data_IF_595454136034
#
_entry.id   IF_595454136034
#
_cell.length_a   1.000
_cell.length_b   1.000
_cell.length_c   1.000
_cell.angle_alpha   90.00
_cell.angle_beta   90.00
_cell.angle_gamma   90.00
#
_symmetry.space_group_name_H-M   'P 1'
#
loop_
_entity.id
_entity.type
_entity.pdbx_description
1 polymer ?
#
# COMPACT_ATOMS: atom_id res chain seq x y z
N UNK A 1 -5.26 53.25 -46.75
CA UNK A 1 -6.33 52.90 -46.50
C UNK A 1 -5.32 51.51 -46.08
N UNK A 2 -5.76 51.51 -44.51
CA UNK A 2 -4.83 50.42 -43.49
C UNK A 2 -5.88 49.25 -43.60
N UNK A 3 -5.06 48.18 -44.08
CA UNK A 3 -4.96 46.77 -43.59
C UNK A 3 -4.84 46.74 -42.14
N UNK A 4 -5.82 46.40 -41.52
CA UNK A 4 -5.85 45.89 -39.70
C UNK A 4 -5.68 44.80 -39.50
N UNK A 5 -4.43 44.16 -38.95
CA UNK A 5 -4.15 43.25 -38.58
C UNK A 5 -4.24 43.20 -37.21
N UNK A 6 -4.42 41.76 -36.70
CA UNK A 6 -4.47 41.23 -35.30
C UNK A 6 -4.95 41.29 -34.05
N UNK A 7 -5.85 40.83 -33.64
CA UNK A 7 -5.32 40.75 -31.98
C UNK A 7 -6.43 39.69 -31.62
N UNK A 8 -6.08 38.20 -31.76
CA UNK A 8 -6.74 37.38 -31.40
C UNK A 8 -6.64 36.87 -29.48
N UNK A 9 -7.60 37.48 -28.89
CA UNK A 9 -7.25 37.50 -27.50
C UNK A 9 -7.07 35.93 -27.04
N UNK A 10 -5.77 35.71 -26.64
CA UNK A 10 -5.15 34.23 -26.31
C UNK A 10 -6.07 34.39 -24.65
N UNK A 11 -6.87 33.79 -24.15
CA UNK A 11 -7.32 32.97 -23.06
C UNK A 11 -6.24 32.70 -22.08
N UNK A 12 -5.98 32.95 -20.89
CA UNK A 12 -5.05 32.09 -20.13
C UNK A 12 -5.76 30.67 -20.31
N UNK A 13 -4.99 29.52 -20.11
CA UNK A 13 -5.05 27.93 -19.81
C UNK A 13 -5.56 28.04 -18.64
N UNK A 14 -7.24 27.88 -18.67
CA UNK A 14 -8.01 27.66 -17.31
C UNK A 14 -6.84 26.88 -15.93
N UNK A 15 -6.88 27.79 -15.13
CA UNK A 15 -5.78 27.49 -13.88
C UNK A 15 -7.28 26.18 -13.11
N UNK A 16 -6.20 25.18 -13.29
CA UNK A 16 -6.66 23.78 -12.66
C UNK A 16 -7.45 24.31 -11.21
N UNK A 17 -9.02 24.30 -11.19
CA UNK A 17 -9.96 24.12 -9.88
C UNK A 17 -9.06 23.34 -9.13
N UNK A 18 -9.07 24.02 -7.38
CA UNK A 18 -8.69 22.71 -6.33
C UNK A 18 -9.52 21.93 -6.20
N UNK A 19 -8.96 20.77 -6.68
CA UNK A 19 -10.08 18.91 -6.40
C UNK A 19 -10.65 19.08 -5.17
N UNK A 20 -11.81 18.95 -5.63
CA UNK A 20 -12.99 18.49 -4.34
C UNK A 20 -12.75 17.11 -4.10
N UNK A 21 -11.49 16.35 -3.58
CA UNK A 21 -11.17 15.63 -3.12
C UNK A 21 -12.25 14.60 -2.09
N UNK A 22 -12.67 15.53 -0.83
CA UNK A 22 -13.47 16.22 0.21
C UNK A 22 -14.71 15.34 -0.13
N UNK A 23 -15.25 15.11 -1.28
CA UNK A 23 -16.83 14.60 -1.92
C UNK A 23 -16.39 12.68 -2.66
N UNK A 24 -15.15 12.79 -2.23
CA UNK A 24 -14.84 11.41 -2.83
C UNK A 24 -14.66 10.08 -1.51
N UNK A 25 -16.16 9.76 -0.65
CA UNK A 25 -15.95 8.73 0.15
C UNK A 25 -14.95 7.54 0.04
N UNK A 26 -13.72 7.49 0.37
CA UNK A 26 -13.06 5.88 0.50
C UNK A 26 -14.43 5.01 1.44
N UNK A 27 -14.90 4.65 1.34
CA UNK A 27 -15.91 3.73 2.07
C UNK A 27 -15.24 3.04 3.26
N UNK A 28 -14.42 2.82 2.88
CA UNK A 28 -13.64 1.71 3.70
C UNK A 28 -12.57 2.08 4.14
N UNK A 29 -12.07 2.42 5.55
CA UNK A 29 -11.25 2.74 6.57
C UNK A 29 -10.23 2.25 6.87
N UNK A 30 -8.65 2.19 6.30
CA UNK A 30 -7.42 1.47 6.24
C UNK A 30 -7.50 0.95 7.65
N UNK A 31 -7.44 -0.60 8.27
CA UNK A 31 -7.03 -1.54 9.04
C UNK A 31 -5.57 -2.14 9.00
N UNK A 32 -5.09 -2.70 9.56
CA UNK A 32 -4.42 -3.73 9.66
C UNK A 32 -4.80 -4.98 8.83
N UNK A 33 -6.20 -4.97 8.66
CA UNK A 33 -6.74 -6.24 7.91
C UNK A 33 -6.55 -6.32 6.39
N UNK A 34 -7.31 -4.67 5.83
CA UNK A 34 -7.94 -4.35 4.34
C UNK A 34 -6.71 -3.88 3.64
N UNK A 35 -5.66 -3.54 3.85
CA UNK A 35 -4.66 -2.65 3.98
C UNK A 35 -4.58 -2.33 2.15
N UNK A 36 -4.52 -4.30 1.07
CA UNK A 36 -4.21 -4.10 -0.21
C UNK A 36 -5.62 -3.78 -0.77
N UNK A 37 -7.08 -3.68 -0.28
CA UNK A 37 -8.05 -3.54 -0.59
C UNK A 37 -8.34 -2.21 -0.70
N UNK A 38 -7.69 -1.31 0.11
CA UNK A 38 -7.83 0.23 1.13
C UNK A 38 -6.55 0.93 -0.17
N UNK A 39 -5.70 0.49 -0.25
CA UNK A 39 -4.67 0.83 -1.13
C UNK A 39 -4.80 0.97 -2.74
N UNK A 40 -5.48 -0.15 -3.07
CA UNK A 40 -6.10 -0.28 -4.73
C UNK A 40 -7.11 1.44 -4.48
N UNK A 41 -8.01 1.24 -3.71
CA UNK A 41 -8.64 2.35 -3.63
C UNK A 41 -8.34 3.78 -3.81
N UNK A 42 -7.21 3.92 -2.94
CA UNK A 42 -6.83 5.28 -2.99
C UNK A 42 -6.05 5.04 -4.07
N UNK A 43 -5.32 4.51 -4.68
CA UNK A 43 -4.16 4.90 -6.06
C UNK A 43 -5.02 4.62 -6.93
N UNK A 44 -6.26 3.81 -7.22
CA UNK A 44 -7.38 4.47 -8.14
C UNK A 44 -8.20 5.78 -8.10
N UNK A 45 -8.88 6.31 -6.95
CA UNK A 45 -9.05 7.88 -6.97
C UNK A 45 -7.88 8.53 -7.74
N UNK A 46 -6.59 8.49 -6.37
CA UNK A 46 -5.56 9.38 -7.06
C UNK A 46 -4.96 9.61 -8.20
N UNK A 47 -4.87 8.88 -8.99
CA UNK A 47 -4.68 8.15 -10.72
C UNK A 47 -5.70 9.21 -11.07
N UNK A 48 -7.18 8.66 -10.95
CA UNK A 48 -8.01 9.21 -11.79
C UNK A 48 -7.91 10.90 -11.63
N UNK A 49 -7.26 11.55 -10.50
CA UNK A 49 -7.33 13.23 -10.63
C UNK A 49 -5.72 13.58 -10.59
N UNK A 50 -5.03 12.58 -11.31
CA UNK A 50 -3.98 13.11 -11.85
C UNK A 50 -3.22 13.71 -10.51
N UNK A 51 -3.01 12.73 -9.24
CA UNK A 51 -2.36 13.13 -8.34
C UNK A 51 -1.47 12.49 -7.55
N UNK A 52 -0.90 11.31 -8.54
CA UNK A 52 -0.14 10.43 -8.29
C UNK A 52 1.42 10.82 -7.77
N UNK A 53 2.01 11.97 -8.54
CA UNK A 53 3.17 12.48 -8.44
C UNK A 53 3.52 13.66 -6.66
N UNK A 54 2.59 13.74 -5.87
CA UNK A 54 2.20 14.28 -4.65
C UNK A 54 2.47 12.58 -3.62
N UNK A 55 2.36 11.54 -4.38
CA UNK A 55 2.66 10.23 -3.24
C UNK A 55 3.48 9.80 -3.81
N UNK A 56 4.09 9.54 -4.93
CA UNK A 56 5.49 9.21 -5.19
C UNK A 56 6.66 9.96 -4.70
N UNK A 57 6.74 11.32 -5.06
CA UNK A 57 7.16 12.53 -4.96
C UNK A 57 8.08 13.21 -5.75
N UNK A 58 7.33 12.56 -7.11
CA UNK A 58 7.45 12.97 -8.61
C UNK A 58 7.15 14.13 -8.76
N UNK A 59 6.05 14.76 -8.18
CA UNK A 59 5.53 16.55 -7.70
C UNK A 59 6.31 17.05 -6.87
N UNK A 60 7.56 17.74 -7.16
CA UNK A 60 8.30 18.79 -6.63
C UNK A 60 7.81 19.70 -5.67
N UNK A 61 8.09 19.85 -4.84
CA UNK A 61 7.93 21.26 -4.13
C UNK A 61 8.33 22.24 -5.26
N UNK A 62 7.70 23.35 -5.74
CA UNK A 62 8.43 24.40 -6.47
C UNK A 62 8.72 25.53 -5.35
N UNK A 63 9.91 26.78 -5.50
CA UNK A 63 10.89 27.37 -4.22
C UNK A 63 9.56 28.20 -3.71
N UNK A 64 9.88 28.74 -2.66
CA UNK A 64 8.86 28.70 -1.63
C UNK A 64 8.79 30.52 -1.89
N UNK A 65 10.00 31.21 -2.08
CA UNK A 65 10.01 31.89 -2.29
C UNK A 65 10.90 32.54 -3.80
N UNK A 66 10.26 33.90 -4.52
CA UNK A 66 11.23 34.31 -5.62
C UNK A 66 10.99 35.69 -5.81
N UNK A 67 12.11 36.06 -6.42
CA UNK A 67 12.09 38.06 -6.70
C UNK A 67 11.06 38.62 -6.67
N UNK A 68 10.63 39.46 -6.12
CA UNK A 68 9.35 40.08 -6.06
C UNK A 68 9.47 41.51 -6.87
N UNK A 69 8.77 42.45 -6.92
CA UNK A 69 8.56 43.67 -7.76
C UNK A 69 9.56 44.68 -7.79
N UNK A 70 9.92 44.41 -5.95
CA UNK A 70 11.06 45.36 -5.41
C UNK A 70 12.14 44.23 -5.78
N UNK A 71 13.76 44.89 -6.01
CA UNK A 71 14.42 44.90 -5.76
C UNK A 71 15.13 44.41 -5.04
N UNK A 72 15.83 43.25 -4.50
CA UNK A 72 15.91 42.58 -3.39
C UNK A 72 14.71 42.15 -1.79
N UNK A 73 13.53 42.08 -2.21
CA UNK A 73 12.47 41.80 -1.62
C UNK A 73 11.81 40.38 -2.18
N UNK A 74 11.90 39.16 -1.17
CA UNK A 74 11.36 38.23 -1.98
C UNK A 74 9.94 37.90 -1.53
N UNK A 75 8.87 37.00 -2.61
CA UNK A 75 7.57 37.14 -2.38
C UNK A 75 7.69 35.98 -2.21
N UNK A 76 6.29 35.15 -1.65
CA UNK A 76 5.91 34.16 -1.69
C UNK A 76 5.29 33.45 -3.28
N UNK A 77 6.10 32.39 -3.75
CA UNK A 77 5.15 32.01 -4.60
C UNK A 77 4.14 31.38 -5.10
N UNK A 78 3.37 31.71 -6.05
CA UNK A 78 1.58 31.38 -5.72
C UNK A 78 1.68 29.61 -6.35
N UNK A 79 2.59 29.65 -7.30
CA UNK A 79 2.66 27.92 -7.36
C UNK A 79 3.13 27.15 -6.42
N UNK A 80 3.90 27.64 -5.21
CA UNK A 80 3.95 26.71 -4.12
C UNK A 80 3.13 26.95 -3.70
N UNK A 81 1.80 27.82 -3.50
CA UNK A 81 1.04 27.99 -2.45
C UNK A 81 -0.25 26.74 -2.99
N UNK A 82 -0.51 27.15 -4.58
CA UNK A 82 -1.46 25.81 -4.72
C UNK A 82 -1.02 24.70 -4.81
N UNK A 83 0.29 24.14 -4.56
CA UNK A 83 0.97 23.05 -4.98
C UNK A 83 0.83 22.45 -3.07
N UNK A 84 1.40 23.35 -2.14
CA UNK A 84 0.85 22.78 -0.78
C UNK A 84 -0.26 22.85 -0.44
N UNK A 85 -1.07 23.73 -1.29
CA UNK A 85 -3.28 23.45 -0.93
C UNK A 85 -3.44 22.21 -1.06
N UNK A 86 -3.23 21.42 -2.39
CA UNK A 86 -3.12 20.06 -3.29
C UNK A 86 -2.48 19.46 -2.48
N UNK A 87 -1.65 19.20 -1.94
CA UNK A 87 -0.81 18.50 -1.01
C UNK A 87 -1.71 18.03 0.33
N UNK A 88 -1.85 19.37 0.83
CA UNK A 88 -2.99 19.20 2.01
C UNK A 88 -3.99 18.75 1.95
N UNK A 89 -4.12 19.01 0.96
CA UNK A 89 -6.21 18.61 0.60
C UNK A 89 -5.54 16.87 0.45
N UNK A 90 -4.86 16.72 -0.32
CA UNK A 90 -4.80 15.02 -0.20
C UNK A 90 -4.09 14.23 1.44
N UNK A 91 -3.54 14.80 1.94
CA UNK A 91 -3.09 14.59 3.25
C UNK A 91 -4.08 14.81 4.10
N UNK A 92 -4.71 15.43 3.84
CA UNK A 92 -6.52 15.55 4.77
C UNK A 92 -7.43 13.91 4.65
N UNK A 93 -7.95 14.33 3.12
CA UNK A 93 -8.77 12.83 2.51
C UNK A 93 -7.49 11.54 2.89
N UNK A 94 -6.75 11.36 2.90
CA UNK A 94 -5.45 10.42 3.09
C UNK A 94 -5.76 10.14 4.61
N UNK A 95 -5.94 10.60 5.43
CA UNK A 95 -6.06 10.64 6.77
C UNK A 95 -7.75 10.41 6.85
N UNK A 96 -8.17 11.18 6.36
CA UNK A 96 -10.10 11.24 6.41
C UNK A 96 -9.95 8.78 6.53
N UNK A 97 -9.29 8.54 6.04
CA UNK A 97 -9.35 6.96 5.19
C UNK A 97 -8.93 6.41 6.15
N UNK A 98 -8.27 6.85 7.35
CA UNK A 98 -7.49 5.81 8.00
C UNK A 98 -8.54 5.44 9.83
N UNK A 99 -8.20 3.92 10.25
CA UNK A 99 -9.15 4.39 11.39
C UNK A 99 -7.76 4.85 12.14
N UNK A 100 -8.26 5.17 13.36
CA UNK A 100 -8.08 5.55 14.95
C UNK A 100 -6.67 4.75 15.45
N UNK A 101 -6.38 3.78 15.24
CA UNK A 101 -5.23 2.95 15.42
C UNK A 101 -4.17 3.72 14.67
N UNK A 102 -4.14 3.51 13.30
CA UNK A 102 -3.71 3.35 11.90
C UNK A 102 -3.19 5.22 12.11
N UNK A 103 -4.35 6.00 12.57
CA UNK A 103 -3.65 7.64 12.82
C UNK A 103 -2.58 7.83 13.78
N UNK A 104 -2.44 6.98 14.91
CA UNK A 104 -1.65 7.45 15.42
C UNK A 104 -0.06 7.06 14.88
N UNK A 105 -0.02 6.04 13.91
CA UNK A 105 1.16 6.05 13.35
C UNK A 105 2.04 6.63 12.75
N UNK A 106 0.94 7.90 12.13
CA UNK A 106 1.33 9.01 10.65
C UNK A 106 1.30 10.70 11.59
N UNK A 107 1.15 10.32 12.70
CA UNK A 107 1.16 11.59 13.96
C UNK A 107 2.57 12.66 13.58
N UNK A 108 2.44 13.77 13.45
CA UNK A 108 3.62 14.40 12.83
C UNK A 108 3.85 14.59 10.95
N UNK A 109 3.71 13.52 10.33
CA UNK A 109 3.51 13.60 9.00
C UNK A 109 2.83 14.46 8.14
N UNK A 110 3.40 15.63 7.77
CA UNK A 110 2.56 17.14 7.44
C UNK A 110 3.09 17.00 5.74
N UNK A 111 3.18 15.95 4.99
CA UNK A 111 2.84 15.95 3.65
C UNK A 111 2.16 14.45 3.53
N UNK A 112 1.32 14.40 1.83
CA UNK A 112 0.75 12.97 1.73
C UNK A 112 2.00 12.06 1.14
N UNK A 113 2.66 12.16 0.88
CA UNK A 113 3.75 11.70 0.59
C UNK A 113 4.48 10.63 1.80
N UNK A 114 4.54 11.64 2.25
CA UNK A 114 5.23 10.95 3.45
C UNK A 114 4.39 9.91 4.51
N UNK A 115 2.75 10.56 4.46
CA UNK A 115 2.05 9.67 4.58
C UNK A 115 2.15 7.96 4.33
N UNK A 116 1.88 8.35 3.02
CA UNK A 116 1.68 7.33 1.64
C UNK A 116 2.92 6.32 1.99
N UNK A 117 4.28 6.72 2.14
CA UNK A 117 5.13 5.81 2.51
C UNK A 117 5.61 5.35 3.48
N UNK A 118 4.86 5.45 4.84
CA UNK A 118 5.11 5.34 6.07
C UNK A 118 4.38 4.32 6.43
N UNK A 119 2.89 4.33 5.36
CA UNK A 119 1.56 3.17 5.11
C UNK A 119 2.22 2.02 4.70
N UNK A 120 2.98 2.68 3.52
CA UNK A 120 3.38 1.43 2.37
C UNK A 120 4.34 0.47 3.02
N UNK A 121 5.31 1.27 3.46
CA UNK A 121 6.48 0.57 4.52
C UNK A 121 5.57 -0.70 5.60
N UNK A 122 5.28 0.38 6.36
CA UNK A 122 4.86 0.00 7.68
C UNK A 122 4.17 -1.91 7.36
N UNK A 123 2.91 -1.69 6.10
CA UNK A 123 2.15 -2.83 5.60
C UNK A 123 3.18 -3.72 5.07
N UNK A 124 4.14 -3.28 4.04
CA UNK A 124 4.90 -4.33 3.77
C UNK A 124 5.99 -5.19 4.92
N UNK A 125 6.24 -4.00 6.01
CA UNK A 125 7.14 -4.82 6.87
C UNK A 125 6.08 -5.99 7.49
N UNK A 126 5.12 -5.65 7.80
CA UNK A 126 3.74 -6.34 8.48
C UNK A 126 3.20 -7.66 7.33
N UNK A 127 3.29 -7.63 6.37
CA UNK A 127 3.40 -8.31 5.52
C UNK A 127 4.05 -9.27 5.31
N UNK A 128 5.52 -9.51 5.18
CA UNK A 128 6.91 -10.22 5.18
C UNK A 128 7.02 -10.63 6.37
N UNK A 129 7.18 -9.69 7.75
CA UNK A 129 7.19 -10.63 9.02
C UNK A 129 5.81 -11.90 9.25
N UNK A 130 4.61 -11.65 8.55
CA UNK A 130 3.67 -12.57 8.69
C UNK A 130 3.92 -13.40 8.12
N UNK A 131 4.42 -13.72 6.78
CA UNK A 131 5.32 -14.05 5.73
C UNK A 131 5.67 -15.61 6.55
N UNK A 132 6.79 -14.92 7.08
CA UNK A 132 8.00 -15.25 7.45
C UNK A 132 7.79 -16.31 9.00
N UNK A 133 6.77 -15.34 10.07
CA UNK A 133 6.21 -16.12 10.91
C UNK A 133 5.76 -17.76 10.64
N UNK A 134 4.60 -17.83 9.48
CA UNK A 134 4.12 -18.71 8.96
C UNK A 134 4.57 -19.96 8.50
N UNK A 135 5.92 -19.47 7.54
CA UNK A 135 6.77 -20.33 7.26
C UNK A 135 7.56 -20.94 8.08
N UNK A 136 8.41 -20.41 9.35
CA UNK A 136 8.77 -20.76 10.17
C UNK A 136 7.54 -21.86 11.13
N UNK A 137 6.73 -21.44 10.96
CA UNK A 137 5.65 -22.21 11.98
C UNK A 137 5.48 -23.81 11.11
N UNK A 138 4.99 -23.57 9.53
CA UNK A 138 5.31 -24.82 9.14
C UNK A 138 6.36 -25.36 8.73
N UNK A 139 7.39 -24.91 8.80
CA UNK A 139 8.61 -25.47 9.01
C UNK A 139 8.73 -26.71 10.56
N UNK A 140 8.50 -25.80 11.15
CA UNK A 140 8.79 -26.83 12.70
C UNK A 140 7.31 -27.33 12.94
N UNK A 141 6.12 -27.07 12.49
CA UNK A 141 5.04 -28.14 12.63
C UNK A 141 4.89 -29.47 12.92
N UNK A 142 5.02 -29.96 13.95
CA UNK A 142 5.20 -31.98 13.84
C UNK A 142 3.86 -32.04 14.50
N UNK A 143 3.30 -33.37 14.08
CA UNK A 143 2.16 -33.94 15.14
C UNK A 143 2.40 -33.85 15.89
N UNK A 144 3.02 -34.36 16.84
CA UNK A 144 3.54 -34.81 17.82
C UNK A 144 2.10 -35.59 18.84
N UNK A 145 1.82 -34.82 19.62
CA UNK A 145 0.76 -35.13 20.28
C UNK A 145 -0.92 -34.94 19.96
N UNK A 146 -0.78 -34.37 18.34
CA UNK A 146 -1.92 -33.74 18.03
C UNK A 146 -2.81 -34.90 17.67
N UNK A 147 -3.96 -35.09 17.64
CA UNK A 147 -4.38 -36.11 16.22
C UNK A 147 -3.90 -35.42 14.44
N UNK A 148 -3.98 -36.65 13.77
CA UNK A 148 -3.65 -36.58 12.18
C UNK A 148 -4.56 -35.60 11.79
N UNK A 149 -6.02 -35.11 11.81
CA UNK A 149 -6.97 -34.12 11.87
C UNK A 149 -5.96 -32.37 11.86
N UNK A 150 -6.17 -32.48 13.25
CA UNK A 150 -5.35 -31.20 14.13
C UNK A 150 -4.29 -31.27 13.29
N UNK A 151 -3.43 -32.31 13.13
CA UNK A 151 -1.81 -31.60 12.70
C UNK A 151 -2.32 -31.11 11.08
N UNK A 152 -3.40 -31.45 10.34
CA UNK A 152 -3.32 -31.84 9.11
C UNK A 152 -4.13 -30.12 8.52
N UNK A 153 -5.80 -30.05 9.48
CA UNK A 153 -5.90 -28.67 9.58
C UNK A 153 -4.73 -27.55 9.87
N UNK A 154 -3.73 -27.37 10.88
CA UNK A 154 -2.38 -26.43 10.82
C UNK A 154 -1.79 -26.72 9.90
N UNK A 155 -1.55 -27.16 9.32
CA UNK A 155 -0.26 -27.30 7.95
C UNK A 155 -1.43 -26.09 6.88
N UNK A 156 -2.74 -26.56 6.68
CA UNK A 156 -3.38 -26.25 5.69
C UNK A 156 -3.75 -24.61 5.76
N UNK A 157 -3.68 -23.98 7.31
CA UNK A 157 -3.95 -23.07 7.65
C UNK A 157 -2.87 -21.97 7.21
N UNK A 158 -1.42 -22.59 7.18
CA UNK A 158 0.04 -22.18 7.20
C UNK A 158 -0.30 -22.17 5.71
N UNK A 159 -0.54 -22.96 5.11
CA UNK A 159 -0.53 -22.41 3.67
C UNK A 159 -1.68 -22.09 2.90
N UNK A 160 -2.97 -22.11 3.43
CA UNK A 160 -3.76 -20.75 2.86
C UNK A 160 -3.29 -19.44 3.20
N UNK A 161 -2.96 -19.61 4.02
CA UNK A 161 -2.29 -18.23 5.08
C UNK A 161 -0.95 -17.49 3.78
N UNK A 162 -0.43 -18.25 3.98
CA UNK A 162 0.75 -17.76 2.70
C UNK A 162 0.41 -17.65 1.44
N UNK A 163 -0.44 -18.79 1.02
CA UNK A 163 -1.13 -18.08 -0.37
C UNK A 163 -1.94 -16.58 -0.48
N UNK A 164 -3.03 -16.49 0.62
CA UNK A 164 -3.55 -15.26 0.78
C UNK A 164 -2.49 -14.35 0.38
N UNK A 165 -1.12 -14.31 1.16
CA UNK A 165 -0.34 -13.18 0.96
C UNK A 165 0.59 -13.26 -0.47
N UNK A 166 0.01 -14.26 -1.28
CA UNK A 166 1.24 -14.27 -2.60
C UNK A 166 2.44 -15.32 -2.55
N UNK A 167 2.36 -15.70 -1.69
CA UNK A 167 3.46 -16.93 -1.26
C UNK A 167 2.98 -18.63 -1.31
N UNK A 168 2.26 -18.86 -2.32
CA UNK A 168 1.64 -19.77 -2.47
C UNK A 168 2.97 -21.49 -2.63
N UNK A 169 2.35 -22.45 -1.44
CA UNK A 169 3.40 -23.25 -1.01
C UNK A 169 2.57 -24.23 -2.26
N UNK A 170 3.23 -25.01 -3.04
CA UNK A 170 3.19 -26.07 -4.22
C UNK A 170 2.59 -27.37 -3.38
N UNK A 171 1.59 -28.15 -3.86
CA UNK A 171 0.90 -29.39 -3.63
C UNK A 171 2.10 -30.15 -3.30
N UNK A 172 2.80 -30.70 -3.54
CA UNK A 172 4.29 -31.46 -3.45
C UNK A 172 4.92 -30.89 -2.17
N UNK A 173 5.17 -29.76 -2.25
CA UNK A 173 5.50 -29.19 -0.82
C UNK A 173 4.70 -29.39 0.41
N UNK A 174 3.73 -29.06 0.05
CA UNK A 174 2.62 -29.38 1.03
C UNK A 174 2.46 -30.78 1.99
N UNK A 175 2.58 -32.03 0.79
CA UNK A 175 2.56 -33.35 0.80
C UNK A 175 3.75 -33.49 1.99
N UNK A 176 4.66 -32.62 1.51
CA UNK A 176 6.67 -32.88 1.91
C UNK A 176 6.16 -32.75 3.45
N UNK A 177 5.46 -31.29 3.80
CA UNK A 177 5.40 -30.78 5.07
C UNK A 177 5.13 -31.80 5.96
N UNK A 178 3.64 -32.27 5.13
CA UNK A 178 2.45 -33.26 6.30
C UNK A 178 3.95 -34.42 6.45
N UNK A 179 3.98 -35.06 5.71
CA UNK A 179 4.84 -36.39 5.36
C UNK A 179 6.15 -36.19 6.71
N UNK A 180 6.82 -35.44 6.91
CA UNK A 180 8.16 -34.78 7.74
C UNK A 180 7.71 -34.95 9.02
N UNK A 181 6.30 -33.91 9.05
CA UNK A 181 5.63 -33.87 10.67
C UNK A 181 5.29 -34.52 11.55
N UNK A 182 4.63 -36.35 10.24
CA UNK A 182 4.56 -37.30 11.11
C UNK A 182 5.52 -37.63 12.20
N UNK A 183 5.26 -38.42 12.87
CA UNK A 183 5.78 -39.05 14.33
C UNK A 183 6.30 -40.51 13.58
N UNK A 184 7.81 -41.04 13.77
CA UNK A 184 7.96 -42.58 13.80
C UNK A 184 6.81 -43.68 13.70
N UNK A 185 5.67 -43.22 14.18
CA UNK A 185 4.80 -44.77 13.68
C UNK A 185 4.00 -44.47 12.60
N UNK A 186 4.58 -43.56 12.03
CA UNK A 186 4.05 -44.10 10.65
C UNK A 186 4.95 -43.92 9.39
N UNK A 187 5.97 -44.23 9.92
CA UNK A 187 7.70 -44.39 8.64
C UNK A 187 7.40 -44.71 7.88
N UNK A 188 6.68 -46.27 7.68
CA UNK A 188 6.08 -47.33 7.01
C UNK A 188 5.31 -46.64 5.82
N UNK A 189 4.21 -45.48 6.25
CA UNK A 189 3.17 -44.82 5.51
C UNK A 189 3.88 -43.87 4.30
N UNK A 190 4.85 -43.33 5.61
CA UNK A 190 5.49 -42.29 4.71
C UNK A 190 6.45 -42.91 3.13
N UNK A 191 6.81 -44.07 3.64
CA UNK A 191 7.77 -44.96 2.53
C UNK A 191 7.05 -45.27 2.03
N UNK A 192 6.43 -46.05 1.90
CA UNK A 192 4.87 -46.25 0.78
C UNK A 192 4.53 -45.22 -0.14
N UNK A 193 4.04 -44.01 0.53
CA UNK A 193 3.94 -42.57 -0.25
C UNK A 193 4.52 -42.24 -0.92
N UNK A 194 5.99 -42.27 -0.67
CA UNK A 194 6.95 -41.98 -1.63
C UNK A 194 7.59 -42.98 -2.42
N UNK A 195 7.73 -44.10 -2.74
CA UNK A 195 7.71 -45.06 -3.51
C UNK A 195 6.67 -45.28 -4.51
N UNK A 196 5.26 -44.83 -4.27
CA UNK A 196 4.26 -45.04 -5.14
C UNK A 196 4.37 -43.31 -6.11
N UNK A 197 4.96 -42.34 -5.88
CA UNK A 197 5.04 -41.26 -6.54
C UNK A 197 6.24 -40.94 -7.50
N UNK A 198 6.80 -41.96 -7.79
CA UNK A 198 7.61 -42.83 -9.03
C UNK A 198 7.14 -43.52 -10.30
#
# INVERSE_FOLDING_TARGET
MASSTSQQSQNPPSFLQPIQLHNQLISIKLTDENHLIWRQQVLTTVRGFGLEGFLDGTSEAPTRFIPGEEEGILQVNPEFTTWQRQDQLLASWLLSSLSESILISVVGMSSSSQIWKSLESSFSTQSKARTMHYRIQLQNLKKGTLSIREYVNKVKLCCDTLAAGGHKVTEQDQIMHILSGLGPEYDAVVAASLSSSK
#
